data_IF_787429429812
#
_entry.id   IF_787429429812
#
_cell.length_a   1.000
_cell.length_b   1.000
_cell.length_c   1.000
_cell.angle_alpha   90.00
_cell.angle_beta   90.00
_cell.angle_gamma   90.00
#
_symmetry.space_group_name_H-M   'P 1'
#
loop_
_entity.id
_entity.type
_entity.pdbx_description
1 polymer ?
#
# COMPACT_ATOMS: atom_id res chain seq x y z
N UNK A 1 13.70 -5.52 -10.57
CA UNK A 1 13.46 -5.65 -8.79
C UNK A 1 12.25 -5.40 -8.22
N UNK A 2 11.67 -6.21 -7.47
CA UNK A 2 10.78 -6.68 -6.90
C UNK A 2 10.37 -4.70 -6.58
N UNK A 3 8.83 -4.69 -6.29
CA UNK A 3 8.96 -3.40 -5.50
C UNK A 3 9.01 -4.12 -4.48
N UNK A 4 8.90 -2.89 -3.34
CA UNK A 4 8.53 -3.08 -1.56
C UNK A 4 7.66 -3.05 -1.44
N UNK A 5 6.91 -3.28 -0.13
CA UNK A 5 5.53 -3.46 -0.02
C UNK A 5 4.88 -1.52 0.36
N UNK A 6 5.83 -0.62 0.49
CA UNK A 6 5.48 0.78 0.29
C UNK A 6 5.24 1.26 -1.14
N UNK A 7 6.44 0.91 -2.00
CA UNK A 7 6.35 1.41 -3.28
C UNK A 7 4.73 0.59 -3.93
N UNK A 8 4.33 -0.81 -3.67
CA UNK A 8 3.04 -1.62 -4.40
C UNK A 8 1.98 -0.72 -3.86
N UNK A 9 1.72 -0.25 -2.42
CA UNK A 9 0.76 0.56 -1.96
C UNK A 9 0.83 1.66 -3.00
N UNK A 10 1.95 3.08 -2.97
CA UNK A 10 1.60 3.84 -3.90
C UNK A 10 1.04 3.61 -5.13
N UNK A 11 1.51 2.71 -5.84
CA UNK A 11 1.03 2.11 -7.03
C UNK A 11 -0.46 1.60 -6.81
N UNK A 12 -0.75 1.16 -6.59
CA UNK A 12 -2.38 0.96 -5.63
C UNK A 12 -3.34 2.08 -5.36
N UNK A 13 -2.26 2.53 -5.07
CA UNK A 13 -3.09 4.11 -4.70
C UNK A 13 -3.48 4.98 -6.09
N UNK A 14 -2.38 4.88 -6.63
CA UNK A 14 -2.33 5.98 -8.07
C UNK A 14 -3.31 5.07 -9.08
N UNK A 15 -2.94 4.07 -9.49
CA UNK A 15 -3.73 3.31 -10.29
C UNK A 15 -5.68 3.31 -10.21
N UNK A 16 -6.22 3.69 -8.97
CA UNK A 16 -7.14 4.05 -8.33
C UNK A 16 -7.56 5.46 -9.05
N UNK A 17 -6.58 6.27 -8.48
CA UNK A 17 -5.95 7.86 -8.88
C UNK A 17 -6.17 8.21 -10.51
N UNK A 18 -5.94 6.75 -10.97
CA UNK A 18 -5.51 6.95 -13.02
C UNK A 18 -4.45 8.32 -12.95
N UNK A 19 -3.29 7.92 -12.01
CA UNK A 19 -2.10 8.80 -12.33
C UNK A 19 -1.27 8.04 -12.42
N UNK A 20 0.33 8.07 -12.81
CA UNK A 20 1.68 7.52 -12.61
C UNK A 20 1.63 7.49 -10.57
N UNK A 21 2.64 6.27 -10.11
CA UNK A 21 2.95 6.79 -9.14
C UNK A 21 3.98 7.77 -9.03
N UNK A 22 4.38 8.27 -9.46
CA UNK A 22 5.74 9.53 -9.16
C UNK A 22 4.60 10.80 -9.39
N UNK A 23 3.39 11.20 -9.98
CA UNK A 23 2.70 11.93 -9.81
C UNK A 23 1.64 12.00 -9.11
N UNK A 24 1.71 10.97 -7.93
CA UNK A 24 0.91 10.34 -6.59
C UNK A 24 1.12 12.03 -5.88
N UNK A 25 0.08 12.69 -6.08
CA UNK A 25 -0.05 13.71 -4.28
C UNK A 25 0.02 13.94 -3.49
N UNK A 26 0.16 12.81 -2.81
CA UNK A 26 0.12 12.54 -1.27
C UNK A 26 1.65 10.90 -1.07
N UNK A 27 1.88 11.55 -0.08
CA UNK A 27 3.06 10.76 0.42
C UNK A 27 2.76 9.63 1.64
N UNK A 28 3.22 8.14 1.07
CA UNK A 28 2.63 7.34 2.26
C UNK A 28 3.21 7.50 3.09
N UNK A 29 4.51 8.02 3.34
CA UNK A 29 4.90 7.90 4.90
C UNK A 29 4.28 9.08 5.69
N UNK A 30 3.67 9.64 5.41
CA UNK A 30 2.73 11.04 5.99
C UNK A 30 1.62 10.50 6.59
N UNK A 31 1.45 8.96 6.63
CA UNK A 31 -0.28 8.68 6.49
C UNK A 31 0.74 7.21 7.51
N UNK A 32 1.52 6.38 7.23
CA UNK A 32 1.60 5.38 7.75
C UNK A 32 3.28 5.17 8.24
N UNK A 33 3.73 4.84 8.38
CA UNK A 33 5.13 4.49 9.00
C UNK A 33 5.72 3.58 7.96
N UNK A 34 6.34 3.89 7.13
CA UNK A 34 6.83 3.11 5.77
C UNK A 34 7.88 1.35 6.86
N UNK A 35 8.69 2.18 7.65
CA UNK A 35 9.51 1.08 8.25
C UNK A 35 8.48 0.15 8.89
N UNK A 36 7.21 0.54 9.78
CA UNK A 36 6.05 -0.12 10.36
C UNK A 36 5.97 -1.05 9.20
N UNK A 37 5.73 -0.76 8.11
CA UNK A 37 5.37 -1.55 6.99
C UNK A 37 6.12 -2.93 6.66
N UNK A 38 7.64 -2.21 6.24
CA UNK A 38 8.32 -3.28 6.12
C UNK A 38 8.65 -4.29 7.53
N UNK A 39 8.74 -4.08 8.49
CA UNK A 39 8.67 -4.68 9.51
C UNK A 39 7.67 -5.68 9.94
N UNK A 40 6.74 -5.30 9.35
CA UNK A 40 5.39 -6.34 9.71
C UNK A 40 5.27 -7.21 8.26
N UNK A 41 6.04 -6.54 7.09
CA UNK A 41 6.37 -7.93 5.84
C UNK A 41 7.42 -8.51 6.13
N UNK A 42 8.55 -8.35 7.01
CA UNK A 42 9.62 -9.31 7.41
C UNK A 42 9.40 -10.14 8.42
N UNK A 43 8.09 -9.63 9.07
CA UNK A 43 7.65 -10.61 10.27
C UNK A 43 7.30 -12.07 9.95
N UNK A 44 7.55 -12.87 10.41
CA UNK A 44 7.53 -14.74 9.94
C UNK A 44 5.89 -15.19 9.91
N UNK A 45 4.83 -14.14 10.35
CA UNK A 45 3.69 -14.60 10.02
C UNK A 45 2.62 -13.42 9.29
N UNK A 46 1.76 -14.20 8.71
CA UNK A 46 1.14 -13.38 7.86
C UNK A 46 -0.11 -13.22 8.15
N UNK A 47 -0.59 -13.09 9.46
CA UNK A 47 -1.61 -12.85 10.16
C UNK A 47 -1.55 -10.79 10.70
N UNK A 48 -1.47 -10.81 10.13
CA UNK A 48 -1.42 -9.35 10.29
C UNK A 48 -2.35 -8.18 9.08
N UNK A 49 -3.07 -7.31 9.80
CA UNK A 49 -3.83 -6.70 9.12
C UNK A 49 -3.22 -5.04 8.97
N UNK A 50 -2.50 -4.11 8.32
CA UNK A 50 -2.78 -2.85 8.15
C UNK A 50 -3.25 -1.70 7.69
N UNK A 51 -4.16 -1.15 8.55
CA UNK A 51 -5.38 -0.21 8.01
C UNK A 51 -4.45 1.39 8.27
N UNK A 52 -4.86 2.11 7.27
CA UNK A 52 -5.02 3.73 7.37
C UNK A 52 -5.61 4.47 6.59
N UNK A 53 -5.73 5.93 6.32
CA UNK A 53 -6.17 6.48 5.31
C UNK A 53 -5.80 7.48 4.90
N UNK A 54 -5.61 8.11 3.60
CA UNK A 54 -4.95 8.81 3.09
C UNK A 54 -5.84 10.23 2.65
N UNK A 55 -5.67 11.25 2.31
CA UNK A 55 -6.88 12.64 2.06
C UNK A 55 -8.16 11.58 1.33
N UNK A 56 -7.98 10.63 0.28
CA UNK A 56 -8.64 10.73 -0.79
C UNK A 56 -9.66 9.14 -0.12
N UNK A 57 -8.61 8.32 0.33
CA UNK A 57 -8.44 6.55 0.15
C UNK A 57 -8.23 5.84 1.33
N UNK A 58 -8.99 4.88 1.95
CA UNK A 58 -8.49 3.86 2.72
C UNK A 58 -7.85 3.03 2.64
N UNK A 59 -6.78 2.97 2.70
CA UNK A 59 -5.63 1.61 2.36
C UNK A 59 -5.61 0.43 3.28
N UNK A 60 -6.11 -0.54 3.24
CA UNK A 60 -5.65 -2.08 3.85
C UNK A 60 -4.55 -2.91 3.13
N UNK A 61 -3.60 -3.42 3.93
CA UNK A 61 -2.75 -4.52 3.55
C UNK A 61 -2.70 -5.16 4.15
N UNK A 62 -2.58 -6.60 3.82
CA UNK A 62 -2.62 -7.75 4.77
C UNK A 62 -1.16 -8.47 4.54
N UNK A 63 -0.97 -8.94 5.57
CA UNK A 63 0.59 -10.60 5.40
C UNK A 63 0.44 -11.06 3.98
N UNK A 64 0.00 -11.68 3.42
CA UNK A 64 -0.62 -12.24 2.13
C UNK A 64 -0.52 -11.37 1.41
N UNK A 65 0.31 -9.92 1.00
CA UNK A 65 0.46 -9.30 0.03
C UNK A 65 -1.35 -8.50 -0.91
N UNK A 66 -2.61 -8.77 0.03
CA UNK A 66 -3.37 -8.04 -0.43
C UNK A 66 -3.19 -6.75 -0.37
N UNK A 67 -3.41 -5.90 -0.70
CA UNK A 67 -3.76 -4.53 -1.06
C UNK A 67 -4.87 -3.79 -1.73
N UNK A 68 -5.67 -3.50 -0.65
CA UNK A 68 -7.15 -3.13 -0.96
C UNK A 68 -7.24 -1.23 -0.88
N UNK A 69 -8.07 -0.79 -1.55
CA UNK A 69 -8.20 1.00 -1.51
C UNK A 69 -9.81 1.02 -1.31
N UNK A 70 -10.37 1.52 -0.61
CA UNK A 70 -11.68 1.56 -0.58
C UNK A 70 -12.82 0.05 -0.86
N UNK A 71 -11.42 -0.74 -0.16
CA UNK A 71 -12.33 -2.06 -0.53
C UNK A 71 -12.25 -2.85 -1.95
N UNK A 72 -11.71 -1.99 -2.37
CA UNK A 72 -11.22 -3.02 -3.79
C UNK A 72 -9.76 -3.15 -3.64
N UNK A 73 -9.54 -5.12 -4.71
CA UNK A 73 -8.57 -5.10 -4.73
C UNK A 73 -8.24 -5.15 -5.96
N UNK A 74 -6.54 -4.17 -5.87
CA UNK A 74 -5.84 -3.64 -6.66
C UNK A 74 -4.74 -4.60 -6.14
N UNK A 75 -4.73 -5.01 -8.48
CA UNK A 75 -3.67 -5.99 -8.89
C UNK A 75 -2.45 -5.19 -9.52
N UNK A 76 -1.85 -4.88 -9.03
CA UNK A 76 -0.46 -3.96 -9.17
C UNK A 76 -0.18 -4.48 -10.77
N UNK A 77 0.15 -3.73 -11.84
CA UNK A 77 0.44 -4.62 -13.15
C UNK A 77 1.71 -5.41 -12.60
N UNK A 78 1.96 -6.35 -13.80
CA UNK A 78 3.55 -6.92 -13.47
C UNK A 78 4.52 -6.68 -13.85
#
# INVERSE_FOLDING_TARGET
MDRTLPERIAASIAEVEGVEPDALGVSIQDHVSTDAIRDLKDHDSDSWRLQFETPNHLVEVTGSDVILVDGERIRPFS
#
